data_IF_170828003438
#
_entry.id   IF_170828003438
#
_cell.length_a   1.000
_cell.length_b   1.000
_cell.length_c   1.000
_cell.angle_alpha   90.00
_cell.angle_beta   90.00
_cell.angle_gamma   90.00
#
_symmetry.space_group_name_H-M   'P 1'
#
loop_
_entity.id
_entity.type
_entity.pdbx_description
1 polymer ?
#
# COMPACT_ATOMS: atom_id res chain seq x y z
N UNK A 1 4.76 -16.59 -7.46
CA UNK A 1 2.97 -16.44 -7.81
C UNK A 1 3.00 -14.79 -9.21
N UNK A 2 2.15 -15.20 -9.78
CA UNK A 2 1.75 -15.09 -11.27
C UNK A 2 1.03 -13.60 -10.96
N UNK A 3 1.78 -12.29 -12.00
CA UNK A 3 0.75 -11.07 -11.79
C UNK A 3 -0.46 -11.06 -12.14
N UNK A 4 -1.65 -10.50 -11.15
CA UNK A 4 -3.29 -10.77 -11.17
C UNK A 4 -3.51 -10.36 -12.69
N UNK A 5 -3.78 -10.89 -14.21
CA UNK A 5 -4.15 -10.59 -14.75
C UNK A 5 -6.08 -10.84 -15.39
N UNK A 6 -7.08 -10.91 -14.29
CA UNK A 6 -8.43 -11.03 -14.16
C UNK A 6 -8.80 -10.21 -12.72
N UNK A 7 -10.08 -9.67 -12.90
CA UNK A 7 -10.71 -9.13 -11.50
C UNK A 7 -10.39 -9.95 -10.48
N UNK A 8 -10.91 -11.28 -10.63
CA UNK A 8 -11.07 -12.49 -10.05
C UNK A 8 -9.38 -12.80 -9.12
N UNK A 9 -8.72 -13.07 -9.88
CA UNK A 9 -7.18 -13.03 -9.15
C UNK A 9 -6.50 -11.82 -8.39
N UNK A 10 -7.28 -10.63 -9.08
CA UNK A 10 -6.59 -9.56 -8.31
C UNK A 10 -7.32 -9.30 -6.92
N UNK A 11 -8.12 -9.75 -6.78
CA UNK A 11 -9.17 -9.54 -5.42
C UNK A 11 -8.54 -10.77 -4.59
N UNK A 12 -8.85 -12.15 -5.13
CA UNK A 12 -7.49 -12.57 -4.40
C UNK A 12 -5.94 -12.55 -3.86
N UNK A 13 -5.45 -11.60 -5.01
CA UNK A 13 -4.27 -11.14 -4.51
C UNK A 13 -4.29 -10.55 -3.72
N UNK A 14 -5.28 -9.00 -3.56
CA UNK A 14 -5.43 -8.30 -2.35
C UNK A 14 -5.82 -8.71 -1.36
N UNK A 15 -6.68 -9.73 -1.16
CA UNK A 15 -7.24 -10.43 -0.02
C UNK A 15 -5.71 -11.14 0.72
N UNK A 16 -5.38 -11.98 0.30
CA UNK A 16 -4.15 -13.20 0.50
C UNK A 16 -3.15 -12.11 1.37
N UNK A 17 -2.45 -11.20 0.08
CA UNK A 17 -1.51 -10.46 0.89
C UNK A 17 -2.14 -9.55 2.17
N UNK A 18 -3.45 -9.03 1.84
CA UNK A 18 -3.10 -8.23 3.01
C UNK A 18 -3.66 -9.07 4.43
N UNK A 19 -4.08 -10.27 4.32
CA UNK A 19 -4.46 -11.30 5.77
C UNK A 19 -3.02 -11.45 5.88
N UNK A 20 -2.17 -11.69 4.75
CA UNK A 20 -0.84 -12.05 5.32
C UNK A 20 0.08 -11.00 6.42
N UNK A 21 -0.40 -9.81 5.61
CA UNK A 21 0.70 -8.82 6.74
C UNK A 21 -0.36 -8.67 7.80
N UNK A 22 -1.43 -8.61 7.60
CA UNK A 22 -2.34 -8.53 9.18
C UNK A 22 -1.88 -8.95 10.08
N UNK A 23 -1.79 -10.32 9.92
CA UNK A 23 -1.11 -11.62 10.76
C UNK A 23 0.06 -11.33 11.49
N UNK A 24 1.06 -10.52 10.79
CA UNK A 24 2.45 -10.03 10.83
C UNK A 24 2.32 -8.98 11.52
N UNK A 25 1.68 -7.49 11.93
CA UNK A 25 1.35 -6.95 12.19
C UNK A 25 0.90 -6.61 13.27
N UNK A 26 0.13 -7.42 14.09
CA UNK A 26 -1.02 -7.81 15.33
C UNK A 26 0.54 -8.39 15.92
N UNK A 27 1.59 -9.06 15.71
CA UNK A 27 2.38 -9.74 16.55
C UNK A 27 3.42 -8.24 16.38
N UNK A 28 3.43 -7.30 16.36
CA UNK A 28 4.07 -5.83 16.53
C UNK A 28 4.12 -4.95 17.62
N UNK A 29 4.65 -5.28 18.83
CA UNK A 29 4.72 -4.26 20.10
C UNK A 29 4.34 -2.46 20.06
N UNK A 30 3.65 -1.98 20.03
CA UNK A 30 3.13 -0.74 19.96
C UNK A 30 4.65 0.22 20.39
N UNK A 31 5.64 -0.24 21.43
CA UNK A 31 6.51 0.51 21.59
C UNK A 31 7.96 0.05 20.71
N UNK A 32 7.82 -0.90 20.07
CA UNK A 32 8.39 -1.54 18.65
C UNK A 32 8.11 -0.57 17.70
N UNK A 33 6.78 -0.67 17.44
CA UNK A 33 6.30 -0.08 15.91
C UNK A 33 6.48 1.16 15.72
N UNK A 34 6.87 1.95 16.58
CA UNK A 34 7.47 3.49 16.27
C UNK A 34 8.95 3.43 16.51
N UNK A 35 9.98 2.51 16.52
CA UNK A 35 11.17 2.44 16.85
C UNK A 35 11.74 2.38 15.24
N UNK A 36 12.72 3.15 15.24
CA UNK A 36 13.30 2.97 13.60
C UNK A 36 14.66 1.85 13.36
N UNK A 37 13.86 0.73 13.80
CA UNK A 37 13.93 -1.11 13.35
C UNK A 37 14.33 -1.14 11.91
N UNK A 38 13.55 -0.69 10.79
CA UNK A 38 13.72 -1.03 9.55
C UNK A 38 14.39 -0.16 8.63
N UNK A 39 14.86 -0.53 7.57
CA UNK A 39 15.80 -0.14 6.47
C UNK A 39 14.88 0.24 5.57
N UNK A 40 14.79 1.80 5.73
CA UNK A 40 13.53 2.66 4.65
C UNK A 40 13.77 2.48 3.15
N UNK A 41 13.08 3.33 2.75
CA UNK A 41 12.63 3.10 1.28
C UNK A 41 13.73 3.82 0.34
N UNK A 42 14.27 4.67 1.24
CA UNK A 42 15.34 5.14 0.46
C UNK A 42 16.63 4.42 0.76
N UNK A 43 17.94 4.26 -0.02
CA UNK A 43 18.55 3.49 0.21
C UNK A 43 19.56 4.62 1.50
N UNK A 44 19.75 3.61 2.64
CA UNK A 44 20.91 4.02 3.74
C UNK A 44 19.97 4.74 4.77
N UNK A 45 18.44 5.26 4.51
CA UNK A 45 17.62 5.52 5.58
C UNK A 45 16.83 4.55 6.44
N UNK A 46 16.20 5.10 7.66
CA UNK A 46 16.02 4.12 8.39
C UNK A 46 14.38 4.09 8.20
N UNK A 47 13.13 3.40 8.42
CA UNK A 47 11.87 3.50 9.32
C UNK A 47 11.32 2.91 10.10
N UNK A 48 10.72 3.32 10.79
CA UNK A 48 9.45 2.32 11.78
C UNK A 48 8.56 1.60 10.66
N UNK A 49 7.98 0.31 11.92
CA UNK A 49 6.77 -0.10 11.60
C UNK A 49 5.94 0.69 11.04
N UNK A 50 5.61 1.57 11.74
CA UNK A 50 4.27 2.98 12.03
C UNK A 50 4.60 3.50 10.50
N UNK A 51 6.06 3.73 10.04
CA UNK A 51 6.36 4.65 8.93
C UNK A 51 5.46 3.57 7.56
N UNK A 52 6.14 2.09 7.82
CA UNK A 52 5.59 1.39 6.88
C UNK A 52 4.19 1.29 6.23
N UNK A 53 3.32 1.15 7.70
CA UNK A 53 1.97 1.30 7.62
C UNK A 53 1.68 2.53 7.06
N UNK A 54 2.36 3.61 7.60
CA UNK A 54 1.70 4.97 6.86
C UNK A 54 1.63 5.13 5.22
N UNK A 55 3.11 4.18 4.84
CA UNK A 55 3.24 4.33 3.46
C UNK A 55 2.12 3.23 2.86
N UNK A 56 1.78 2.52 3.09
CA UNK A 56 0.92 1.58 2.57
C UNK A 56 -0.44 2.24 2.43
N UNK A 57 -0.99 2.95 3.93
CA UNK A 57 -2.01 3.77 3.72
C UNK A 57 -1.92 4.85 2.42
N UNK A 58 -1.50 5.85 2.49
CA UNK A 58 -0.71 6.88 1.19
C UNK A 58 -0.86 6.04 0.32
N UNK A 59 -0.27 5.27 -0.32
CA UNK A 59 -0.56 4.28 -2.25
C UNK A 59 -1.72 4.27 -1.77
N UNK A 60 -2.83 3.64 -0.79
CA UNK A 60 -4.13 2.92 -0.80
C UNK A 60 -4.80 4.68 -1.28
N UNK A 61 -4.94 5.52 -0.57
CA UNK A 61 -5.01 6.81 -0.58
C UNK A 61 -4.96 7.20 -2.12
N UNK A 62 -3.83 7.26 -2.74
CA UNK A 62 -3.45 7.57 -3.77
C UNK A 62 -4.14 7.02 -5.19
N UNK A 63 -4.34 5.80 -4.86
CA UNK A 63 -5.05 4.88 -5.96
C UNK A 63 -6.59 5.31 -6.19
N UNK A 64 -6.91 5.61 -4.61
CA UNK A 64 -8.56 5.73 -4.58
C UNK A 64 -8.66 7.21 -5.50
N UNK A 65 -7.74 8.30 -4.60
CA UNK A 65 -7.48 9.74 -5.34
C UNK A 65 -7.55 9.26 -6.99
N UNK A 66 -6.73 9.01 -7.51
CA UNK A 66 -6.94 8.50 -9.20
C UNK A 66 -8.45 8.65 -9.41
N UNK A 67 -8.54 7.22 -8.76
CA UNK A 67 -10.47 7.43 -9.30
C UNK A 67 -11.85 8.05 -9.42
N UNK A 68 -11.45 9.07 -7.92
CA UNK A 68 -12.25 9.90 -7.64
C UNK A 68 -12.26 11.39 -8.63
N UNK A 69 -11.14 11.20 -8.99
CA UNK A 69 -10.29 12.59 -10.57
C UNK A 69 -10.83 11.89 -11.47
N UNK A 70 -10.96 11.04 -12.07
CA UNK A 70 -11.55 10.36 -12.93
C UNK A 70 -13.26 10.24 -12.85
N UNK A 71 -13.89 10.09 -12.09
CA UNK A 71 -15.30 9.89 -11.75
C UNK A 71 -15.47 11.52 -11.93
N UNK A 72 -14.88 12.19 -11.07
CA UNK A 72 -15.22 13.70 -11.59
C UNK A 72 -15.01 14.26 -12.83
N UNK A 73 -14.51 13.85 -13.81
CA UNK A 73 -13.49 14.00 -15.07
C UNK A 73 -12.66 14.69 -15.57
N UNK A 74 -11.48 14.79 -13.82
CA UNK A 74 -10.31 15.77 -13.90
C UNK A 74 -9.31 14.61 -14.36
N UNK A 75 -8.29 15.91 -14.72
CA UNK A 75 -7.10 15.17 -15.18
C UNK A 75 -6.55 14.47 -13.83
N UNK A 76 -6.05 12.56 -14.11
CA UNK A 76 -5.38 12.45 -12.75
C UNK A 76 -3.94 12.61 -12.74
N UNK A 77 -3.99 13.10 -11.77
CA UNK A 77 -2.19 13.34 -11.37
C UNK A 77 -1.28 12.23 -10.66
N UNK A 78 -0.68 11.67 -11.93
CA UNK A 78 0.20 10.67 -11.26
C UNK A 78 1.86 10.95 -11.37
N UNK A 79 2.33 10.54 -10.34
CA UNK A 79 2.16 9.71 -9.04
C UNK A 79 1.28 10.42 -8.17
N UNK A 80 1.38 11.77 -8.59
CA UNK A 80 0.46 12.30 -7.33
C UNK A 80 1.12 13.86 -7.57
N UNK A 81 0.11 14.97 -7.52
CA UNK A 81 0.46 16.35 -8.10
C UNK A 81 1.87 16.71 -7.48
N UNK A 82 2.46 17.14 -8.44
CA UNK A 82 3.78 17.92 -8.27
C UNK A 82 5.44 16.83 -7.66
N UNK A 83 4.54 15.13 -8.19
CA UNK A 83 5.43 14.45 -8.13
C UNK A 83 5.66 13.73 -9.06
N UNK A 84 7.04 12.87 -9.27
CA UNK A 84 7.17 12.25 -10.88
C UNK A 84 7.46 10.95 -10.05
N UNK A 85 7.27 10.21 -11.23
CA UNK A 85 7.76 8.51 -11.22
C UNK A 85 9.48 8.32 -10.81
N UNK A 86 9.98 9.36 -10.64
CA UNK A 86 11.33 9.08 -10.23
C UNK A 86 11.46 9.90 -8.95
N UNK A 87 10.64 10.13 -8.64
CA UNK A 87 10.78 10.62 -7.15
C UNK A 87 10.02 10.12 -5.60
N UNK A 88 9.44 9.13 -5.96
CA UNK A 88 9.00 7.73 -4.87
C UNK A 88 8.87 8.19 -3.89
N UNK A 89 10.74 8.16 -3.83
CA UNK A 89 11.31 8.21 -2.29
C UNK A 89 10.36 9.46 -1.33
N UNK A 90 10.60 10.27 -2.12
CA UNK A 90 10.09 11.57 -1.67
C UNK A 90 8.65 11.73 -1.34
N UNK A 91 8.00 10.92 -1.80
CA UNK A 91 6.42 10.47 -1.72
C UNK A 91 6.07 9.81 -0.51
N UNK A 92 6.86 9.11 -0.91
CA UNK A 92 7.03 7.87 1.00
C UNK A 92 7.57 8.62 2.22
N UNK A 93 8.45 9.66 2.25
CA UNK A 93 8.37 10.64 3.33
C UNK A 93 7.23 11.67 3.31
N UNK A 94 6.39 11.99 2.45
CA UNK A 94 5.17 12.72 2.24
C UNK A 94 4.13 11.63 3.14
N UNK A 95 4.16 10.66 2.75
CA UNK A 95 3.01 9.72 3.37
C UNK A 95 3.44 9.57 4.80
N UNK A 96 4.87 9.75 5.51
CA UNK A 96 5.24 9.38 7.10
C UNK A 96 5.01 10.66 7.61
N UNK A 97 4.89 11.70 6.80
CA UNK A 97 4.80 13.28 7.56
C UNK A 97 3.25 13.23 7.30
N UNK A 98 2.43 12.81 6.57
CA UNK A 98 1.26 12.73 6.64
C UNK A 98 0.05 12.26 7.82
N UNK A 99 0.78 11.10 8.04
CA UNK A 99 0.45 9.83 9.24
C UNK A 99 1.44 10.22 10.46
N UNK A 100 2.43 11.10 10.52
CA UNK A 100 3.37 10.89 12.17
C UNK A 100 2.54 11.36 13.15
N UNK A 101 0.98 12.05 12.93
CA UNK A 101 0.07 12.63 14.48
C UNK A 101 -0.29 10.92 14.57
N UNK A 102 -0.42 10.02 13.83
CA UNK A 102 -1.24 8.87 14.99
C UNK A 102 -0.09 8.12 15.46
N UNK A 103 -0.14 8.50 16.79
CA UNK A 103 1.14 8.05 17.75
C UNK A 103 0.26 6.70 18.72
N UNK A 104 -1.40 6.06 18.33
CA UNK A 104 -1.82 5.13 18.27
C UNK A 104 -1.77 3.78 17.16
N UNK A 105 -0.85 2.52 18.17
CA UNK A 105 -0.85 1.61 16.83
C UNK A 105 -1.84 0.80 16.70
N UNK A 106 -2.73 0.63 17.40
CA UNK A 106 -4.62 -0.22 17.08
C UNK A 106 -5.09 0.75 16.00
N UNK A 107 -4.96 2.38 16.01
CA UNK A 107 -5.66 3.01 15.42
C UNK A 107 -4.82 3.22 13.65
N UNK A 108 -3.58 3.12 13.96
CA UNK A 108 -3.42 3.08 12.84
C UNK A 108 -3.09 1.79 11.83
N UNK A 109 -3.62 0.87 12.48
CA UNK A 109 -3.64 -0.73 12.02
C UNK A 109 -5.14 -0.85 11.67
N UNK A 110 -5.93 -0.07 12.04
CA UNK A 110 -7.23 0.03 11.41
C UNK A 110 -7.70 0.89 10.48
N UNK A 111 -7.12 2.16 10.63
CA UNK A 111 -7.07 2.64 9.44
C UNK A 111 -6.91 2.36 8.02
N UNK A 112 -5.46 1.53 7.97
CA UNK A 112 -5.01 0.36 7.05
C UNK A 112 -6.07 -0.57 6.77
N UNK A 113 -7.28 -1.28 7.20
CA UNK A 113 -7.96 -1.93 7.34
C UNK A 113 -9.16 -1.52 6.55
N UNK A 114 -9.52 -0.07 6.96
CA UNK A 114 -10.31 0.17 6.65
C UNK A 114 -9.86 0.72 4.62
N UNK A 115 -8.92 1.48 4.66
CA UNK A 115 -8.20 1.43 3.35
C UNK A 115 -8.34 0.11 2.42
N UNK A 116 -7.56 -0.79 2.80
CA UNK A 116 -7.50 -1.74 2.20
C UNK A 116 -9.40 -2.18 1.96
N UNK A 117 -10.44 -2.47 2.69
CA UNK A 117 -11.60 -2.63 2.07
C UNK A 117 -12.39 -1.89 1.24
N UNK A 118 -11.81 -0.48 1.35
CA UNK A 118 -12.04 0.74 0.45
C UNK A 118 -11.41 0.59 -1.15
N UNK A 119 -10.12 -0.07 -0.96
CA UNK A 119 -9.44 -0.35 -2.42
C UNK A 119 -10.59 -1.78 -3.16
N UNK A 120 -10.70 -3.05 -2.21
CA UNK A 120 -11.84 -3.64 -2.35
C UNK A 120 -12.66 -3.38 -2.87
N UNK A 121 -13.39 -2.16 -2.62
CA UNK A 121 -14.72 -2.19 -2.89
C UNK A 121 -14.62 -1.53 -4.60
N UNK A 122 -13.65 -0.45 -4.47
CA UNK A 122 -13.33 0.08 -5.42
C UNK A 122 -12.91 -0.44 -6.75
N UNK A 123 -12.07 -2.34 -6.58
CA UNK A 123 -11.91 -3.11 -8.02
C UNK A 123 -13.35 -3.91 -7.99
N UNK A 124 -14.72 -4.05 -6.82
CA UNK A 124 -15.81 -4.45 -7.19
C UNK A 124 -16.44 -3.81 -8.08
N UNK A 125 -16.69 -2.14 -7.98
CA UNK A 125 -17.35 -1.76 -8.61
C UNK A 125 -16.34 -1.63 -10.30
N UNK A 126 -15.61 -2.30 -10.77
CA UNK A 126 -15.43 -2.48 -11.87
C UNK A 126 -15.45 -3.74 -12.81
N UNK A 127 -16.43 -3.97 -14.36
CA UNK A 127 -15.47 -5.37 -14.67
C UNK A 127 -14.15 -6.03 -14.94
N UNK A 128 -14.44 -7.02 -15.64
CA UNK A 128 -12.72 -7.50 -15.32
C UNK A 128 -12.36 -6.95 -17.13
N UNK A 129 -13.39 -6.75 -18.52
CA UNK A 129 -12.85 -6.01 -19.01
C UNK A 129 -12.35 -4.36 -18.80
N UNK A 130 -12.73 -3.77 -17.83
CA UNK A 130 -12.59 -2.29 -17.52
C UNK A 130 -11.14 -2.24 -16.67
N UNK A 131 -10.78 -3.64 -16.23
CA UNK A 131 -9.65 -3.64 -15.36
C UNK A 131 -8.80 -4.33 -15.96
N UNK A 132 -9.07 -5.08 -17.34
CA UNK A 132 -7.69 -5.94 -17.58
C UNK A 132 -7.50 -6.04 -19.56
N UNK A 133 -8.59 -5.30 -20.12
CA UNK A 133 -8.84 -5.63 -21.40
C UNK A 133 -8.29 -4.45 -22.52
N UNK A 134 -7.97 -3.17 -21.35
CA UNK A 134 -8.05 -1.73 -21.94
C UNK A 134 -6.84 -1.61 -21.35
N UNK A 135 -5.98 -0.16 -21.85
CA UNK A 135 -4.87 0.22 -20.87
C UNK A 135 -5.80 1.49 -20.56
N UNK A 136 -5.32 2.20 -19.10
CA UNK A 136 -5.72 3.21 -17.93
C UNK A 136 -4.46 3.78 -17.97
N UNK A 137 -3.27 3.62 -18.08
CA UNK A 137 -2.29 4.69 -17.91
C UNK A 137 -1.00 4.11 -18.80
N UNK A 138 -0.92 4.95 -20.01
CA UNK A 138 0.29 4.23 -20.71
C UNK A 138 0.02 3.23 -21.40
N UNK A 139 0.67 2.17 -20.81
CA UNK A 139 0.79 0.95 -21.25
C UNK A 139 0.06 0.03 -20.08
N UNK A 140 -0.10 0.67 -19.08
CA UNK A 140 -0.61 -0.35 -17.97
C UNK A 140 -2.05 -0.36 -17.97
N UNK A 141 -2.75 -1.51 -17.29
CA UNK A 141 -3.85 -2.29 -17.67
C UNK A 141 -4.68 -1.60 -15.86
N UNK A 142 -5.75 -1.06 -15.75
CA UNK A 142 -6.67 -0.47 -14.46
C UNK A 142 -5.99 -1.46 -13.56
N UNK A 143 -6.19 -2.62 -13.42
CA UNK A 143 -6.23 -3.62 -12.50
C UNK A 143 -4.66 -3.67 -12.05
N UNK A 144 -3.46 -3.52 -13.03
CA UNK A 144 -2.10 -3.93 -12.73
C UNK A 144 -1.55 -2.41 -12.08
N UNK A 145 -2.26 -0.86 -12.53
CA UNK A 145 -2.09 0.13 -11.49
C UNK A 145 -2.53 -0.40 -9.95
N UNK A 146 -3.84 -0.63 -10.27
CA UNK A 146 -4.14 -1.05 -8.30
C UNK A 146 -3.51 -2.34 -8.03
N UNK A 147 -2.90 -2.85 -8.79
CA UNK A 147 -2.10 -4.08 -7.72
C UNK A 147 -0.52 -3.74 -7.25
N UNK A 148 -0.24 -2.65 -8.11
CA UNK A 148 1.12 -1.52 -7.84
C UNK A 148 1.18 -1.62 -6.52
N UNK A 149 0.37 -0.74 -6.41
CA UNK A 149 -0.18 0.00 -5.18
C UNK A 149 -1.31 -0.54 -3.71
N UNK A 150 -1.34 -1.86 -3.96
CA UNK A 150 -2.11 -2.79 -3.62
C UNK A 150 -1.21 -4.01 -2.86
N UNK A 151 -1.70 -5.15 -3.52
CA UNK A 151 -0.97 -6.17 -3.24
C UNK A 151 0.38 -6.44 -3.62
N UNK A 152 0.91 -5.87 -4.45
CA UNK A 152 2.30 -5.53 -4.06
C UNK A 152 3.14 -5.32 -3.33
N UNK A 153 3.00 -3.91 -2.98
CA UNK A 153 3.24 -3.53 -1.55
C UNK A 153 2.82 -4.30 -0.16
N UNK A 154 1.93 -4.87 0.17
CA UNK A 154 1.71 -5.54 1.32
C UNK A 154 2.61 -7.13 1.06
N UNK A 155 2.28 -7.47 -0.15
CA UNK A 155 3.92 -8.96 -0.10
C UNK A 155 5.29 -7.91 0.38
N UNK A 156 5.55 -7.06 -0.13
CA UNK A 156 7.05 -6.36 0.23
C UNK A 156 7.23 -6.18 1.58
N UNK A 157 5.98 -5.54 2.57
CA UNK A 157 6.14 -5.36 3.59
C UNK A 157 6.10 -6.31 4.82
N UNK A 158 4.84 -7.57 4.59
CA UNK A 158 5.52 -9.06 5.04
C UNK A 158 6.91 -9.31 4.70
N UNK A 159 7.57 -9.38 3.72
CA UNK A 159 8.81 -10.01 3.79
C UNK A 159 9.56 -8.83 4.79
N UNK A 160 9.49 -7.60 4.42
CA UNK A 160 10.44 -7.01 5.58
C UNK A 160 9.86 -7.52 6.61
N UNK A 161 8.76 -7.60 7.82
CA UNK A 161 8.69 -7.50 8.87
C UNK A 161 9.01 -9.15 8.66
N UNK A 162 9.47 -9.89 8.32
CA UNK A 162 10.25 -11.00 8.75
C UNK A 162 11.46 -10.91 9.65
N UNK A 163 12.41 -10.20 9.32
CA UNK A 163 13.83 -10.24 10.00
C UNK A 163 13.08 -9.47 11.87
N UNK A 164 12.56 -8.60 11.31
CA UNK A 164 12.16 -7.73 12.96
C UNK A 164 11.41 -9.36 13.76
N UNK A 165 10.33 -9.59 13.10
CA UNK A 165 9.69 -10.80 13.75
C UNK A 165 10.86 -11.67 14.19
N UNK A 166 11.88 -12.76 13.35
CA UNK A 166 12.87 -13.31 13.72
C UNK A 166 13.60 -12.79 14.78
N UNK A 167 14.16 -11.59 15.20
CA UNK A 167 14.57 -11.04 16.39
C UNK A 167 13.96 -10.88 17.96
N UNK A 168 12.63 -10.40 17.59
CA UNK A 168 11.13 -10.39 18.60
C UNK A 168 11.20 -11.72 19.14
N UNK A 169 11.32 -12.79 18.27
CA UNK A 169 10.89 -14.07 18.96
C UNK A 169 12.00 -14.86 19.37
N UNK A 170 13.30 -14.05 19.83
CA UNK A 170 14.45 -14.40 19.91
C UNK A 170 14.89 -13.88 21.41
N UNK A 171 13.93 -12.86 21.68
CA UNK A 171 13.97 -11.90 22.86
C UNK A 171 13.37 -12.41 23.83
#
# INVERSE_FOLDING_TARGET
MAVPESKTALLEAMEKSASALRKKLIRIPADIAYQQCLEGHVAGSRMSVANLVSYLIGWGEQVLFWHQQEAAGEEIDFPAKGFKWNELGKLAQKYYADYQHITSWPTLLAMLEENQQQLISLVNGFSDDELYHQLWYGKWTRGRMIQFNSASPYKNASARLNSLLKTLAEA
#
